data_IF_123869155117
#
_entry.id   IF_123869155117
#
_cell.length_a   1.000
_cell.length_b   1.000
_cell.length_c   1.000
_cell.angle_alpha   90.00
_cell.angle_beta   90.00
_cell.angle_gamma   90.00
#
_symmetry.space_group_name_H-M   'P 1'
#
loop_
_entity.id
_entity.type
_entity.pdbx_description
1 polymer ?
#
# COMPACT_ATOMS: atom_id res chain seq x y z
N UNK A 1 8.02 -13.64 24.88
CA UNK A 1 7.92 -12.30 25.56
C UNK A 1 6.86 -13.13 26.09
N UNK A 2 5.95 -12.84 26.24
CA UNK A 2 4.33 -13.34 26.50
C UNK A 2 4.14 -14.75 26.41
N UNK A 3 3.00 -15.46 27.43
CA UNK A 3 3.10 -16.74 27.41
C UNK A 3 1.41 -16.58 26.97
N UNK A 4 0.34 -17.76 26.30
CA UNK A 4 -0.77 -17.76 25.67
C UNK A 4 -1.83 -18.01 27.10
N UNK A 5 -2.20 -16.90 27.05
CA UNK A 5 -3.27 -17.39 27.91
C UNK A 5 -4.59 -17.53 27.31
N UNK A 6 -5.31 -17.20 26.54
CA UNK A 6 -6.65 -17.52 25.35
C UNK A 6 -6.72 -17.05 24.16
N UNK A 7 -7.87 -18.04 23.54
CA UNK A 7 -7.87 -17.15 21.77
C UNK A 7 -9.49 -17.08 22.11
N UNK A 8 -9.98 -16.19 21.20
CA UNK A 8 -11.44 -16.32 20.57
C UNK A 8 -11.11 -15.54 19.07
N UNK A 9 -11.28 -16.78 17.95
CA UNK A 9 -11.48 -16.35 17.00
C UNK A 9 -12.40 -15.26 16.52
N UNK A 10 -11.83 -14.58 15.69
CA UNK A 10 -12.68 -12.97 15.59
C UNK A 10 -12.42 -11.86 16.52
N UNK A 11 -11.97 -12.28 17.29
CA UNK A 11 -12.30 -11.37 18.82
C UNK A 11 -11.33 -10.94 19.64
N UNK A 12 -10.48 -12.38 20.11
CA UNK A 12 -9.86 -11.81 21.39
C UNK A 12 -8.13 -12.71 21.31
N UNK A 13 -7.56 -12.37 21.59
CA UNK A 13 -6.11 -13.20 21.93
C UNK A 13 -5.49 -12.66 22.93
N UNK A 14 -5.23 -12.85 23.95
CA UNK A 14 -4.57 -12.60 25.74
C UNK A 14 -3.08 -13.28 25.61
N UNK A 15 -2.39 -12.58 25.74
CA UNK A 15 -1.22 -13.28 26.47
C UNK A 15 -0.76 -12.43 27.77
N UNK A 16 -0.42 -13.46 28.54
CA UNK A 16 0.45 -12.85 29.74
C UNK A 16 2.17 -13.32 30.03
N UNK A 17 2.75 -12.06 30.71
CA UNK A 17 4.23 -12.24 30.97
C UNK A 17 4.95 -13.43 30.92
N UNK A 18 5.71 -13.46 30.30
CA UNK A 18 6.81 -14.76 30.11
C UNK A 18 8.12 -14.21 31.42
N UNK A 19 8.18 -14.61 32.76
CA UNK A 19 9.25 -14.30 33.07
C UNK A 19 10.38 -15.04 33.29
N UNK A 20 10.45 -16.19 32.34
CA UNK A 20 11.76 -16.85 31.52
C UNK A 20 11.92 -16.30 30.51
N UNK A 21 11.84 -14.95 30.25
CA UNK A 21 11.84 -14.40 28.84
C UNK A 21 13.29 -14.26 28.60
N UNK A 22 13.90 -14.70 27.82
CA UNK A 22 15.77 -14.32 27.80
C UNK A 22 16.05 -13.13 27.65
N UNK A 23 15.70 -12.17 27.84
CA UNK A 23 16.04 -10.87 27.19
C UNK A 23 15.39 -10.02 28.56
N UNK A 24 16.69 -9.80 29.80
CA UNK A 24 16.38 -8.78 31.15
C UNK A 24 16.01 -7.90 30.49
N UNK A 25 14.50 -7.60 31.95
CA UNK A 25 13.56 -6.52 31.57
C UNK A 25 12.77 -6.56 30.49
N UNK A 26 12.65 -7.71 29.88
CA UNK A 26 11.58 -7.37 28.73
C UNK A 26 10.48 -9.20 29.41
N UNK A 27 8.91 -8.48 28.58
CA UNK A 27 8.61 -7.81 27.63
C UNK A 27 8.15 -6.49 29.06
N UNK A 28 7.84 -5.08 28.73
CA UNK A 28 7.52 -4.11 29.84
C UNK A 28 6.68 -4.17 30.48
N UNK A 29 5.15 -5.08 29.69
CA UNK A 29 3.98 -4.83 30.08
C UNK A 29 3.92 -6.45 30.77
N UNK A 30 2.66 -6.33 31.68
CA UNK A 30 2.24 -7.49 32.45
C UNK A 30 1.86 -8.27 31.63
N UNK A 31 0.83 -8.09 30.78
CA UNK A 31 -0.47 -8.76 30.04
C UNK A 31 -0.51 -7.92 28.84
N UNK A 32 -0.82 -8.43 27.35
CA UNK A 32 -1.36 -8.24 26.21
C UNK A 32 -2.54 -8.62 25.75
N UNK A 33 -3.51 -7.55 25.77
CA UNK A 33 -4.87 -7.77 24.98
C UNK A 33 -4.39 -7.68 23.16
N UNK A 34 -5.00 -8.66 22.29
CA UNK A 34 -4.97 -8.03 21.13
C UNK A 34 -6.86 -8.19 20.39
N UNK A 35 -6.91 -7.72 19.92
CA UNK A 35 -8.29 -7.62 19.41
C UNK A 35 -8.72 -7.67 17.73
N UNK A 36 -9.09 -8.84 17.26
CA UNK A 36 -9.46 -8.52 16.05
C UNK A 36 -10.76 -8.69 15.61
N UNK A 37 -11.26 -8.60 14.08
CA UNK A 37 -12.28 -8.26 13.91
C UNK A 37 -13.20 -7.14 13.69
N UNK A 38 -12.39 -5.98 13.84
CA UNK A 38 -13.06 -5.06 13.41
C UNK A 38 -12.75 -3.97 12.28
N UNK A 39 -13.04 -3.22 11.87
CA UNK A 39 -12.80 -2.35 10.55
C UNK A 39 -11.45 -1.21 11.40
N UNK A 40 -11.07 -1.06 10.31
CA UNK A 40 -9.88 0.16 10.51
C UNK A 40 -10.04 1.65 11.42
N UNK A 41 -11.16 1.84 10.73
CA UNK A 41 -12.00 3.17 11.35
C UNK A 41 -12.43 3.12 12.62
N UNK A 42 -12.59 1.78 12.86
CA UNK A 42 -13.04 1.55 14.31
C UNK A 42 -11.76 0.90 15.62
N UNK A 43 -10.82 0.82 15.00
CA UNK A 43 -9.36 0.66 15.49
C UNK A 43 -8.70 1.73 15.95
N UNK A 44 -8.85 3.26 14.54
CA UNK A 44 -8.59 4.23 14.85
C UNK A 44 -8.90 5.35 15.91
N UNK A 45 -10.41 5.02 15.90
CA UNK A 45 -11.14 5.57 17.13
C UNK A 45 -10.75 5.53 18.44
N UNK A 46 -10.66 4.01 18.29
CA UNK A 46 -10.58 3.02 19.56
C UNK A 46 -9.04 3.76 20.70
N UNK A 47 -8.11 4.06 19.79
CA UNK A 47 -6.98 4.36 20.07
C UNK A 47 -6.81 6.30 20.01
N UNK A 48 -7.31 6.63 19.14
CA UNK A 48 -6.54 8.21 18.90
C UNK A 48 -7.83 8.84 19.64
N UNK A 49 -9.35 8.37 19.38
CA UNK A 49 -10.65 9.04 20.00
C UNK A 49 -10.81 9.02 21.55
N UNK A 50 -11.05 7.61 21.47
CA UNK A 50 -11.63 7.27 23.08
C UNK A 50 -10.71 6.81 24.10
N UNK A 51 -9.18 6.54 23.31
CA UNK A 51 -8.35 5.49 24.27
C UNK A 51 -8.69 4.38 25.26
N UNK A 52 -9.74 3.61 24.20
CA UNK A 52 -9.87 1.87 24.70
C UNK A 52 -8.82 1.36 24.63
N UNK A 53 -7.90 1.49 23.63
CA UNK A 53 -6.86 0.59 23.65
C UNK A 53 -5.34 1.69 22.99
N UNK A 54 -4.11 1.16 23.29
CA UNK A 54 -3.01 1.49 23.63
C UNK A 54 -2.26 2.09 21.84
N UNK A 55 -2.73 0.98 21.30
CA UNK A 55 -2.13 0.58 20.11
C UNK A 55 -2.94 0.21 18.98
N UNK A 56 -2.71 0.32 17.95
CA UNK A 56 -3.42 0.28 16.57
C UNK A 56 -2.47 -0.18 15.46
N UNK A 57 -2.75 -1.31 14.74
CA UNK A 57 -1.28 -1.43 13.46
C UNK A 57 -1.63 -1.32 12.45
N UNK A 58 -1.32 -0.84 11.31
CA UNK A 58 -1.52 -0.54 10.25
C UNK A 58 -3.05 -0.11 9.61
N UNK A 59 -3.36 1.20 9.98
CA UNK A 59 -4.23 1.40 9.75
C UNK A 59 -4.25 1.90 8.60
N UNK A 60 -5.22 1.33 7.58
CA UNK A 60 -5.46 1.93 6.17
C UNK A 60 -7.13 3.07 6.44
N UNK A 61 -6.60 3.89 6.33
CA UNK A 61 -7.62 4.87 6.78
C UNK A 61 -7.35 6.33 5.43
N UNK A 62 -8.11 6.91 5.55
CA UNK A 62 -7.67 7.83 5.00
C UNK A 62 -7.24 9.23 5.88
N UNK A 63 -6.24 10.34 5.55
CA UNK A 63 -5.23 10.70 6.11
C UNK A 63 -6.33 11.84 6.92
N UNK A 64 -7.49 12.64 5.75
CA UNK A 64 -8.27 13.63 6.79
C UNK A 64 -9.32 12.72 8.56
N UNK A 65 -9.79 11.94 8.07
CA UNK A 65 -10.44 11.44 8.99
C UNK A 65 -9.22 11.00 10.00
N UNK A 66 -7.87 10.33 9.75
CA UNK A 66 -7.12 10.39 11.02
C UNK A 66 -6.31 11.70 11.60
N UNK A 67 -6.48 12.65 11.07
CA UNK A 67 -6.54 13.89 11.80
C UNK A 67 -7.49 14.61 12.60
N UNK A 68 -8.89 14.31 11.53
CA UNK A 68 -9.81 14.21 12.88
C UNK A 68 -10.10 14.02 14.05
N UNK A 69 -9.85 12.42 13.89
CA UNK A 69 -9.88 11.86 14.90
C UNK A 69 -8.78 12.18 16.35
N UNK A 70 -7.27 12.35 15.43
CA UNK A 70 -6.10 12.68 16.16
C UNK A 70 -6.44 14.26 17.59
N UNK A 71 -7.82 14.42 17.29
CA UNK A 71 -8.18 15.69 17.97
C UNK A 71 -8.73 15.20 19.03
N UNK A 72 -9.28 13.92 19.18
CA UNK A 72 -9.74 13.60 20.72
C UNK A 72 -8.92 13.68 21.64
N UNK A 73 -7.66 14.21 20.99
CA UNK A 73 -6.20 13.88 22.19
C UNK A 73 -5.57 12.95 22.65
N UNK A 74 -6.52 11.73 22.67
CA UNK A 74 -5.95 10.40 23.67
C UNK A 74 -4.61 9.78 22.71
N UNK A 75 -4.47 9.86 21.31
CA UNK A 75 -3.23 9.51 21.02
C UNK A 75 -2.72 10.28 19.63
N UNK A 76 -2.15 9.40 19.20
CA UNK A 76 -1.43 10.43 17.85
C UNK A 76 -0.84 9.17 16.67
N UNK A 77 -0.98 9.76 15.20
CA UNK A 77 -0.29 8.63 14.18
C UNK A 77 1.07 9.13 14.13
N UNK A 78 1.75 7.61 14.23
CA UNK A 78 3.17 7.11 13.66
C UNK A 78 2.90 6.81 12.47
N UNK A 79 3.76 7.74 11.43
CA UNK A 79 3.93 7.38 9.86
C UNK A 79 5.13 6.92 10.02
N UNK A 80 5.96 5.69 9.49
CA UNK A 80 6.75 5.38 9.07
C UNK A 80 6.81 5.01 7.54
N UNK A 81 7.92 5.78 6.99
CA UNK A 81 8.03 4.75 5.42
C UNK A 81 8.70 3.76 5.76
N UNK A 82 7.52 2.60 4.61
CA UNK A 82 8.21 1.22 4.76
C UNK A 82 8.82 1.07 3.16
N UNK A 83 8.49 -0.26 3.00
CA UNK A 83 9.07 -0.79 1.57
C UNK A 83 8.42 -1.05 0.77
N UNK A 84 6.88 -1.16 1.27
CA UNK A 84 5.81 -1.51 0.65
C UNK A 84 5.13 -0.21 -0.51
N UNK A 85 5.06 -0.75 -1.73
CA UNK A 85 4.70 -0.11 -3.04
C UNK A 85 3.25 -0.67 -3.22
N UNK A 86 2.79 0.60 -3.81
CA UNK A 86 1.64 -0.10 -4.78
C UNK A 86 2.06 0.36 -6.47
N UNK A 87 1.22 -0.15 -6.87
CA UNK A 87 1.82 -0.14 -8.42
C UNK A 87 0.94 -0.76 -9.56
N UNK A 88 0.86 -0.09 -10.76
CA UNK A 88 -0.32 -1.19 -11.70
C UNK A 88 0.61 -1.79 -12.39
N UNK A 89 0.61 -3.21 -12.31
CA UNK A 89 1.47 -4.33 -13.07
C UNK A 89 0.30 -4.60 -14.63
N UNK A 90 1.31 -4.83 -15.47
CA UNK A 90 0.61 -4.94 -16.75
C UNK A 90 1.22 -5.98 -17.65
N UNK A 91 0.03 -7.04 -17.93
CA UNK A 91 0.09 -8.09 -18.13
C UNK A 91 1.14 -8.03 -20.31
N UNK A 92 2.10 -8.50 -19.93
CA UNK A 92 2.71 -8.76 -21.66
C UNK A 92 2.12 -9.66 -22.43
N UNK A 93 1.93 -10.96 -21.93
CA UNK A 93 1.29 -11.88 -22.26
C UNK A 93 -0.73 -11.87 -22.93
N UNK A 94 -0.72 -12.94 -23.65
CA UNK A 94 -2.07 -12.46 -24.53
C UNK A 94 -2.99 -13.53 -23.66
N UNK A 95 -4.11 -12.91 -22.47
CA UNK A 95 -5.03 -13.32 -21.78
C UNK A 95 -6.06 -14.29 -22.85
N UNK A 96 -6.46 -14.05 -23.26
CA UNK A 96 -7.06 -14.56 -24.24
C UNK A 96 -6.95 -15.94 -25.58
N UNK A 97 -5.80 -16.06 -26.08
CA UNK A 97 -4.90 -16.99 -26.76
C UNK A 97 -4.25 -17.95 -26.02
N UNK A 98 -4.59 -19.20 -26.02
CA UNK A 98 -4.28 -20.60 -25.05
C UNK A 98 -2.60 -20.82 -26.33
N UNK A 99 -1.77 -20.75 -25.59
CA UNK A 99 -0.83 -21.43 -25.50
C UNK A 99 -0.10 -22.19 -24.84
N UNK A 100 0.77 -23.53 -25.69
CA UNK A 100 1.11 -24.82 -24.78
C UNK A 100 -0.28 -24.97 -23.98
N UNK A 101 -1.23 -24.84 -24.05
CA UNK A 101 -2.51 -25.32 -23.38
C UNK A 101 -2.81 -24.55 -22.33
N UNK A 102 -2.14 -23.17 -21.87
CA UNK A 102 -2.51 -22.42 -21.18
C UNK A 102 -2.73 -20.92 -21.55
N UNK A 103 -3.31 -19.82 -20.86
CA UNK A 103 -3.64 -18.65 -21.59
C UNK A 103 -2.40 -18.00 -20.54
N UNK A 104 -2.57 -16.79 -20.90
CA UNK A 104 -1.47 -15.69 -20.53
C UNK A 104 0.09 -16.29 -20.22
N UNK A 105 0.55 -17.12 -21.41
CA UNK A 105 1.39 -18.11 -21.40
C UNK A 105 2.60 -16.93 -21.63
N UNK A 106 3.71 -17.38 -20.85
CA UNK A 106 4.84 -16.26 -21.21
C UNK A 106 5.33 -16.09 -22.72
N UNK A 107 5.23 -17.35 -23.41
CA UNK A 107 5.68 -16.99 -24.81
C UNK A 107 4.49 -16.32 -25.80
N UNK A 108 3.48 -15.73 -24.80
CA UNK A 108 2.46 -15.50 -26.15
C UNK A 108 2.46 -13.66 -25.92
N UNK A 109 1.99 -13.63 -26.83
CA UNK A 109 2.20 -11.51 -26.74
C UNK A 109 0.75 -10.90 -26.64
N UNK A 110 0.51 -10.12 -25.48
CA UNK A 110 -0.26 -9.06 -25.16
C UNK A 110 -0.70 -8.78 -26.96
N UNK A 111 -1.59 -8.27 -27.44
CA UNK A 111 -1.73 -7.57 -28.65
C UNK A 111 -1.80 -5.96 -28.59
N UNK A 112 -2.10 -5.65 -27.19
CA UNK A 112 -2.24 -3.78 -26.85
C UNK A 112 -0.86 -3.92 -25.89
N UNK A 113 -0.75 -4.42 -25.04
CA UNK A 113 0.32 -4.42 -23.92
C UNK A 113 1.70 -4.79 -24.33
N UNK A 114 2.25 -5.78 -25.14
CA UNK A 114 3.43 -5.63 -25.74
C UNK A 114 3.84 -4.61 -26.58
N UNK A 115 3.26 -3.18 -26.79
CA UNK A 115 3.82 -2.53 -27.53
C UNK A 115 4.43 -1.28 -26.64
N UNK A 116 5.93 -0.92 -26.61
CA UNK A 116 6.46 -0.16 -25.56
C UNK A 116 5.77 0.85 -25.57
N UNK A 117 5.16 1.47 -26.38
CA UNK A 117 4.19 3.23 -26.41
C UNK A 117 3.32 2.97 -25.98
N UNK A 118 2.35 1.67 -25.86
CA UNK A 118 1.14 1.74 -25.28
C UNK A 118 1.41 2.26 -23.62
N UNK A 119 2.35 0.98 -22.88
CA UNK A 119 3.27 0.93 -21.84
C UNK A 119 3.66 2.76 -21.11
N UNK A 120 3.88 3.09 -22.15
CA UNK A 120 5.07 4.37 -21.84
C UNK A 120 3.64 5.26 -22.13
N UNK A 121 2.53 5.26 -22.39
CA UNK A 121 1.32 6.23 -22.47
C UNK A 121 0.56 6.22 -21.22
N UNK A 122 0.28 5.02 -21.17
CA UNK A 122 -0.26 4.72 -19.29
C UNK A 122 0.63 5.06 -18.87
N UNK A 123 1.55 5.10 -18.34
CA UNK A 123 2.57 5.37 -17.35
C UNK A 123 2.03 7.10 -17.61
N UNK A 124 2.32 7.74 -18.37
CA UNK A 124 2.43 9.27 -18.65
C UNK A 124 1.00 9.69 -18.03
N UNK A 125 -0.04 8.92 -17.94
CA UNK A 125 -2.04 9.00 -17.86
C UNK A 125 -2.48 8.96 -16.28
N UNK A 126 -0.76 8.66 -15.56
CA UNK A 126 -1.20 8.15 -13.91
C UNK A 126 -0.55 9.66 -13.30
N UNK A 127 -1.39 10.21 -12.94
CA UNK A 127 -1.42 11.04 -11.46
C UNK A 127 -1.13 10.72 -10.13
N UNK A 128 0.15 10.26 -10.49
CA UNK A 128 1.25 9.70 -8.58
C UNK A 128 0.76 10.57 -7.62
N UNK A 129 1.10 12.14 -8.06
CA UNK A 129 0.56 13.17 -7.27
C UNK A 129 -0.13 13.33 -6.71
N UNK A 130 -1.53 13.17 -7.83
CA UNK A 130 -2.65 13.21 -7.07
C UNK A 130 -3.57 12.26 -6.32
N UNK A 131 -3.05 10.98 -6.87
CA UNK A 131 -2.92 9.93 -5.77
C UNK A 131 -2.77 9.72 -4.84
N UNK A 132 -1.25 10.52 -3.99
CA UNK A 132 -0.62 10.52 -2.94
C UNK A 132 -1.36 11.16 -2.32
N UNK A 133 -1.99 12.56 -2.98
CA UNK A 133 -2.32 13.65 -2.24
C UNK A 133 -4.04 13.89 -1.76
N UNK A 134 -4.67 12.99 -2.62
CA UNK A 134 -6.17 12.51 -2.36
C UNK A 134 -6.53 11.38 -1.69
N UNK A 135 -5.61 10.25 -1.85
CA UNK A 135 -6.28 8.93 -1.22
C UNK A 135 -4.95 8.88 0.34
N UNK A 136 -3.80 9.14 0.11
CA UNK A 136 -2.25 8.56 1.19
C UNK A 136 -2.72 9.60 2.29
N UNK A 137 -2.47 10.79 1.66
CA UNK A 137 -2.26 12.28 2.42
C UNK A 137 -0.75 11.92 2.93
N UNK A 138 -0.76 12.07 4.31
CA UNK A 138 1.02 12.50 4.80
C UNK A 138 1.36 10.34 4.85
N UNK A 139 0.37 9.52 4.38
CA UNK A 139 0.60 8.34 4.82
C UNK A 139 1.62 7.90 3.62
N UNK A 140 1.57 8.46 2.59
CA UNK A 140 2.13 8.14 1.01
C UNK A 140 3.19 8.85 0.76
N UNK A 141 3.61 8.49 -0.25
CA UNK A 141 4.80 9.20 -0.92
C UNK A 141 4.79 8.41 -1.79
N UNK A 142 4.61 9.45 -3.17
CA UNK A 142 4.90 9.15 -4.82
C UNK A 142 5.82 9.21 -4.81
N UNK A 143 6.87 7.76 -5.95
CA UNK A 143 7.76 7.58 -6.04
C UNK A 143 7.94 7.07 -7.75
N UNK A 144 9.59 6.90 -7.90
CA UNK A 144 9.82 6.27 -9.39
C UNK A 144 10.07 4.81 -9.32
N UNK A 145 10.64 4.57 -8.01
CA UNK A 145 11.34 3.39 -7.70
C UNK A 145 10.74 2.26 -7.04
N UNK A 146 10.74 1.51 -7.59
CA UNK A 146 10.75 -0.26 -7.02
C UNK A 146 11.17 -0.01 -5.12
N UNK A 147 12.42 0.03 -5.07
CA UNK A 147 13.24 -0.06 -3.91
C UNK A 147 13.13 1.51 -3.72
N UNK A 148 12.13 1.84 -2.54
CA UNK A 148 11.77 3.17 -2.36
C UNK A 148 11.97 3.47 -0.96
N UNK A 149 13.01 2.40 -0.09
CA UNK A 149 13.36 2.46 1.39
C UNK A 149 14.39 1.46 1.63
N UNK A 150 15.70 1.61 2.03
CA UNK A 150 15.84 2.75 3.04
C UNK A 150 16.52 3.79 1.63
N UNK A 151 16.24 5.07 2.07
CA UNK A 151 16.47 6.19 1.14
C UNK A 151 17.82 6.36 0.32
N UNK A 152 18.83 5.83 0.94
CA UNK A 152 20.34 5.86 0.82
C UNK A 152 20.11 5.13 -0.57
N UNK A 153 19.31 4.11 -1.03
CA UNK A 153 19.00 3.11 -2.07
C UNK A 153 18.22 3.42 -3.13
N UNK A 154 17.29 4.55 -3.16
CA UNK A 154 16.42 5.17 -3.73
C UNK A 154 17.76 5.51 -5.03
N UNK A 155 17.05 5.23 -6.37
CA UNK A 155 17.73 5.66 -7.72
C UNK A 155 17.03 7.36 -7.28
N UNK A 156 18.30 8.25 -7.76
CA UNK A 156 18.04 9.52 -8.24
C UNK A 156 18.04 9.79 -10.26
N UNK A 157 18.24 8.76 -10.44
CA UNK A 157 17.99 8.49 -11.84
C UNK A 157 16.61 8.15 -13.01
N UNK A 158 15.68 7.89 -12.29
CA UNK A 158 14.16 7.25 -12.23
C UNK A 158 13.16 8.25 -12.03
N UNK A 159 12.75 8.99 -12.92
CA UNK A 159 11.58 9.78 -13.00
C UNK A 159 10.72 9.59 -13.91
N UNK A 160 9.41 9.17 -12.87
CA UNK A 160 7.59 9.89 -13.97
C UNK A 160 7.81 11.37 -14.35
N UNK A 161 7.18 11.22 -15.05
CA UNK A 161 5.94 12.29 -15.93
C UNK A 161 4.71 12.15 -16.01
N UNK A 162 3.77 13.26 -15.28
CA UNK A 162 2.51 13.28 -15.90
C UNK A 162 2.00 13.82 -16.71
N UNK A 163 1.76 13.85 -17.97
CA UNK A 163 1.27 14.56 -19.41
C UNK A 163 0.54 13.55 -20.27
N UNK A 164 -0.93 14.07 -20.00
CA UNK A 164 -1.97 13.03 -21.01
C UNK A 164 -1.95 13.62 -22.19
N UNK A 165 -1.02 15.05 -22.97
CA UNK A 165 -0.99 15.09 -23.93
C UNK A 165 0.06 14.31 -25.02
N UNK A 166 1.27 14.46 -24.02
CA UNK A 166 2.81 13.84 -24.35
C UNK A 166 1.86 12.07 -24.34
N UNK A 167 1.29 11.54 -24.02
CA UNK A 167 0.59 10.14 -24.02
C UNK A 167 -0.23 10.20 -25.62
N UNK A 168 -0.96 11.18 -25.66
CA UNK A 168 -1.60 10.66 -26.91
C UNK A 168 -0.40 10.66 -28.14
N UNK A 169 0.59 12.12 -27.94
CA UNK A 169 1.77 12.05 -28.89
C UNK A 169 2.41 10.86 -29.36
N UNK A 170 2.33 10.26 -28.40
CA UNK A 170 3.11 8.63 -27.85
C UNK A 170 2.49 7.50 -28.85
N UNK A 171 1.51 7.73 -28.46
CA UNK A 171 0.21 6.73 -29.29
C UNK A 171 0.41 6.95 -30.39
N UNK A 172 0.16 8.12 -31.00
CA UNK A 172 -0.13 8.66 -32.61
C UNK A 172 1.38 8.26 -33.01
N UNK A 173 2.47 8.65 -32.85
CA UNK A 173 3.57 8.62 -33.45
C UNK A 173 3.89 6.58 -33.60
N UNK A 174 3.19 6.28 -32.85
CA UNK A 174 3.03 4.72 -32.75
C UNK A 174 2.38 4.29 -33.83
N UNK A 175 0.93 4.88 -34.44
CA UNK A 175 0.39 4.25 -35.27
C UNK A 175 -1.50 4.80 -34.85
N UNK A 176 -1.40 4.40 -33.55
CA UNK A 176 -2.89 4.52 -32.85
C UNK A 176 -3.40 5.83 -32.95
N UNK A 177 -4.90 5.77 -33.25
CA UNK A 177 -5.23 6.96 -33.65
C UNK A 177 -6.71 7.29 -32.86
N UNK A 178 -6.99 7.70 -32.05
CA UNK A 178 -8.08 7.93 -31.65
C UNK A 178 -9.58 8.08 -32.11
N UNK A 179 -10.63 7.33 -31.36
CA UNK A 179 -11.19 7.13 -32.32
C UNK A 179 -12.54 8.62 -31.99
N UNK A 180 -13.99 8.23 -32.51
CA UNK A 180 -14.86 9.12 -32.48
C UNK A 180 -15.40 9.77 -31.49
N UNK A 181 -14.73 8.60 -30.53
CA UNK A 181 -15.80 8.59 -29.21
C UNK A 181 -15.49 8.99 -27.84
#
# INVERSE_FOLDING_TARGET
PYKFVDFKPGDMLRGAINTSYHEANRPYFDTIEMKGGGDAVSAARAVLQTGEYDYAWNLQVEDELLIRLEQGGKGKTSIVPGGNIEFIQLNMADPWTETDGERSHPKSKHPILSEFAVRQAISLCIDRDGVQKFIYGRTGIATANFLNNPQRFVSKNTKFEFNPDKAAQVLEAAGWKKGAD
#
